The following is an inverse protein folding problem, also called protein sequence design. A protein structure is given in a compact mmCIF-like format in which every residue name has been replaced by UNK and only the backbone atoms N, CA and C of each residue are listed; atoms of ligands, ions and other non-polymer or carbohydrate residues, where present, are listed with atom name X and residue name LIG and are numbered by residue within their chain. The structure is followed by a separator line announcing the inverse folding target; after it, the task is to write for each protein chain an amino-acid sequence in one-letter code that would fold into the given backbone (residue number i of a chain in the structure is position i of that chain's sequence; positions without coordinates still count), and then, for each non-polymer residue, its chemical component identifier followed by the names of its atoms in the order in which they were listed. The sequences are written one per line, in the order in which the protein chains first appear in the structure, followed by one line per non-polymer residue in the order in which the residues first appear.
data_IF_017178359150
#
_entry.id   IF_017178359150
#
_cell.length_a   1.000
_cell.length_b   1.000
_cell.length_c   1.000
_cell.angle_alpha   90.00
_cell.angle_beta   90.00
_cell.angle_gamma   90.00
#
_symmetry.space_group_name_H-M   'P 1'
#
loop_
_entity.id
_entity.type
_entity.pdbx_description
1 polymer ?
#
# COMPACT_ATOMS: atom_id res chain seq x y z
N UNK A 1 -19.05 -60.19 -29.99
CA UNK A 1 -19.49 -58.91 -28.98
C UNK A 1 -18.98 -58.32 -28.17
N UNK A 2 -18.46 -57.67 -28.52
CA UNK A 2 -17.46 -56.65 -27.27
C UNK A 2 -16.42 -55.63 -27.90
N UNK A 3 -17.19 -54.33 -27.68
CA UNK A 3 -16.06 -53.48 -28.29
C UNK A 3 -17.05 -52.10 -28.16
N UNK A 4 -16.99 -51.16 -26.92
CA UNK A 4 -17.47 -50.11 -27.19
C UNK A 4 -17.74 -49.64 -25.32
N UNK A 5 -16.74 -49.81 -24.76
CA UNK A 5 -17.24 -49.27 -23.00
C UNK A 5 -15.94 -48.79 -22.37
N UNK A 6 -14.93 -48.68 -22.92
CA UNK A 6 -13.28 -47.47 -22.61
C UNK A 6 -13.40 -46.19 -23.48
N UNK A 7 -13.92 -45.39 -23.95
CA UNK A 7 -13.69 -43.85 -24.03
C UNK A 7 -14.14 -43.50 -23.00
N UNK A 8 -15.47 -43.14 -22.24
CA UNK A 8 -15.98 -42.32 -21.49
C UNK A 8 -14.93 -42.24 -20.33
N UNK A 9 -14.77 -42.84 -19.46
CA UNK A 9 -13.42 -43.03 -18.62
C UNK A 9 -12.32 -42.48 -18.83
N UNK A 10 -11.56 -42.37 -20.07
CA UNK A 10 -10.40 -41.30 -20.18
C UNK A 10 -10.70 -40.22 -20.76
N UNK A 11 -12.01 -39.48 -20.87
CA UNK A 11 -12.62 -38.39 -20.88
C UNK A 11 -12.43 -37.69 -19.98
N UNK A 12 -13.41 -38.27 -18.86
CA UNK A 12 -13.27 -37.78 -16.95
C UNK A 12 -12.34 -37.36 -16.38
N UNK A 13 -10.92 -38.87 -16.76
CA UNK A 13 -9.53 -38.23 -16.29
C UNK A 13 -9.28 -37.17 -16.40
N UNK A 14 -9.49 -37.09 -17.98
CA UNK A 14 -8.55 -35.76 -18.65
C UNK A 14 -9.26 -34.44 -17.98
N UNK A 15 -10.73 -34.72 -18.07
CA UNK A 15 -11.09 -33.52 -17.38
C UNK A 15 -11.02 -33.18 -16.03
N UNK A 16 -10.77 -34.25 -15.19
CA UNK A 16 -10.39 -34.12 -13.64
C UNK A 16 -9.00 -33.46 -13.97
N UNK A 17 -7.79 -34.12 -14.42
CA UNK A 17 -6.46 -33.51 -14.40
C UNK A 17 -6.72 -32.02 -14.86
N UNK A 18 -7.29 -31.94 -16.50
CA UNK A 18 -7.69 -30.61 -16.43
C UNK A 18 -8.49 -29.59 -15.15
N UNK A 19 -9.10 -29.87 -14.42
CA UNK A 19 -9.72 -28.93 -13.57
C UNK A 19 -8.48 -29.02 -12.12
N UNK A 20 -7.99 -29.97 -12.19
CA UNK A 20 -6.81 -29.95 -11.31
C UNK A 20 -5.70 -28.98 -11.68
N UNK A 21 -5.53 -29.05 -12.43
CA UNK A 21 -4.41 -28.02 -13.26
C UNK A 21 -5.08 -26.28 -12.81
N UNK A 22 -6.63 -26.34 -12.95
CA UNK A 22 -7.11 -24.75 -12.89
C UNK A 22 -7.08 -24.35 -11.40
N UNK A 23 -7.52 -25.71 -10.37
CA UNK A 23 -7.15 -25.46 -9.35
C UNK A 23 -5.99 -24.81 -8.64
N UNK A 24 -4.97 -25.41 -9.47
CA UNK A 24 -3.28 -24.93 -9.12
C UNK A 24 -3.19 -23.88 -9.61
N UNK A 25 -3.63 -23.76 -10.70
CA UNK A 25 -3.13 -22.59 -11.35
C UNK A 25 -3.97 -20.62 -10.72
N UNK A 26 -4.85 -20.87 -9.69
CA UNK A 26 -4.67 -19.82 -8.88
C UNK A 26 -3.55 -19.15 -8.05
N UNK A 27 -2.32 -18.81 -9.20
CA UNK A 27 -1.20 -17.99 -8.94
C UNK A 27 -1.71 -16.93 -8.19
N UNK A 28 -1.87 -17.50 -6.21
CA UNK A 28 -1.87 -16.73 -5.45
C UNK A 28 0.03 -15.40 -5.58
N UNK A 29 -0.44 -14.13 -5.53
CA UNK A 29 0.40 -13.10 -5.64
C UNK A 29 1.86 -13.95 -4.94
N UNK A 30 2.88 -13.88 -4.78
CA UNK A 30 4.69 -14.01 -3.89
C UNK A 30 3.86 -13.93 -2.96
N UNK A 31 3.88 -14.60 -1.28
CA UNK A 31 2.85 -14.54 -0.35
C UNK A 31 3.57 -13.14 0.21
N UNK A 32 4.91 -12.91 -0.08
CA UNK A 32 5.73 -11.84 0.66
C UNK A 32 6.00 -10.62 -0.18
N UNK A 33 5.23 -10.69 -1.50
CA UNK A 33 5.25 -9.26 -2.77
C UNK A 33 4.40 -8.20 -1.75
N UNK A 34 4.53 -6.95 -1.77
CA UNK A 34 4.63 -5.77 -1.58
C UNK A 34 3.30 -5.51 -2.39
N UNK A 35 1.68 -4.98 -2.29
CA UNK A 35 0.69 -4.75 -3.24
C UNK A 35 -0.27 -3.75 -2.05
N UNK A 36 -1.13 -3.11 -3.31
CA UNK A 36 -2.15 -2.40 -2.88
C UNK A 36 -1.20 -1.46 -2.48
N UNK A 37 -0.42 -0.44 -3.06
CA UNK A 37 0.87 0.17 -2.33
C UNK A 37 -0.61 1.95 -2.24
N UNK A 38 -0.58 2.59 -1.06
CA UNK A 38 -1.23 3.38 -1.09
C UNK A 38 -0.75 4.64 -0.16
N UNK A 39 -0.63 5.94 -0.57
CA UNK A 39 0.03 7.22 -0.35
C UNK A 39 -0.82 8.21 -0.08
N UNK A 40 -0.78 8.89 1.17
CA UNK A 40 -1.36 9.86 1.76
C UNK A 40 -0.47 11.05 1.65
N UNK A 41 -0.95 12.15 1.79
CA UNK A 41 -0.21 13.71 2.93
C UNK A 41 -1.22 14.21 3.88
N UNK A 42 -0.80 14.77 4.55
CA UNK A 42 -1.69 15.58 5.52
C UNK A 42 -0.91 16.58 5.34
N UNK A 43 -0.56 17.07 4.66
CA UNK A 43 0.32 18.43 4.66
C UNK A 43 1.43 19.16 3.60
N UNK A 44 1.14 18.39 2.42
CA UNK A 44 2.37 18.12 1.36
C UNK A 44 3.91 18.69 1.87
N UNK A 45 3.75 18.34 2.93
CA UNK A 45 5.47 18.42 3.46
C UNK A 45 5.81 16.74 2.94
N UNK A 46 5.12 15.74 3.81
CA UNK A 46 5.40 14.27 3.55
C UNK A 46 4.54 13.76 3.09
N UNK A 47 4.73 12.30 2.75
CA UNK A 47 3.95 11.57 2.13
C UNK A 47 4.26 10.59 2.63
N UNK A 48 2.72 9.51 3.47
CA UNK A 48 3.09 8.27 4.09
C UNK A 48 2.35 7.63 3.33
N UNK A 49 3.47 6.40 2.36
CA UNK A 49 2.89 5.69 1.92
C UNK A 49 2.61 3.88 2.97
N UNK A 50 1.37 3.30 2.74
CA UNK A 50 1.46 2.13 3.48
C UNK A 50 0.83 0.88 2.31
N UNK A 51 1.19 -0.32 2.77
CA UNK A 51 1.17 -1.79 1.71
C UNK A 51 0.66 -2.71 2.23
N UNK A 52 0.52 -3.95 1.60
CA UNK A 52 -0.24 -4.96 1.93
C UNK A 52 0.20 -6.38 1.41
N UNK A 53 0.42 -6.98 2.41
CA UNK A 53 1.24 -8.30 2.10
C UNK A 53 0.53 -9.69 2.02
N UNK A 54 0.21 -10.65 1.56
CA UNK A 54 -0.59 -11.72 1.45
C UNK A 54 0.33 -12.95 2.45
N UNK A 55 0.64 -12.33 3.27
CA UNK A 55 1.61 -13.17 4.62
C UNK A 55 0.67 -13.24 5.75
N UNK A 56 0.21 -13.65 6.11
CA UNK A 56 -0.55 -14.05 7.48
C UNK A 56 0.58 -13.35 8.51
N UNK A 57 1.53 -13.68 9.25
CA UNK A 57 2.07 -13.91 9.93
C UNK A 57 3.30 -12.64 9.27
N UNK A 58 3.40 -11.50 9.50
CA UNK A 58 4.60 -10.33 9.44
C UNK A 58 5.41 -9.97 10.49
N UNK A 59 5.25 -10.76 11.66
CA UNK A 59 6.33 -10.36 12.60
C UNK A 59 7.77 -10.48 12.45
N UNK A 60 8.08 -11.43 11.71
CA UNK A 60 9.46 -11.67 11.47
C UNK A 60 9.80 -10.93 9.99
N UNK A 61 8.77 -10.34 9.32
CA UNK A 61 9.51 -9.59 8.10
C UNK A 61 9.70 -8.34 8.54
N UNK A 62 10.72 -7.88 7.31
CA UNK A 62 11.50 -6.28 8.02
C UNK A 62 11.58 -6.22 6.14
N UNK A 63 11.32 -5.14 5.90
CA UNK A 63 11.19 -4.32 4.43
C UNK A 63 12.20 -3.19 4.39
N UNK A 64 12.71 -3.28 3.39
CA UNK A 64 13.24 -2.25 2.63
C UNK A 64 12.71 -1.44 1.58
N UNK A 65 12.76 0.19 2.26
CA UNK A 65 12.02 1.05 1.71
C UNK A 65 12.96 1.69 0.86
N UNK A 66 13.11 1.83 -0.25
CA UNK A 66 13.53 2.41 -1.46
C UNK A 66 12.76 3.34 -1.76
N UNK A 67 12.87 4.61 -2.41
CA UNK A 67 12.18 6.03 -3.24
C UNK A 67 13.73 6.33 -4.17
N UNK A 68 13.32 6.72 -5.13
CA UNK A 68 14.38 7.73 -5.99
C UNK A 68 13.19 9.19 -6.18
N UNK A 69 14.10 10.39 -6.08
CA UNK A 69 13.53 11.26 -6.74
C UNK A 69 14.92 11.71 -7.88
N UNK A 70 13.91 12.03 -8.75
CA UNK A 70 15.01 13.00 -10.03
C UNK A 70 16.43 13.20 -9.57
N UNK A 71 17.28 12.06 -10.37
CA UNK A 71 18.72 12.23 -10.20
C UNK A 71 19.36 11.56 -9.31
N UNK A 72 18.47 11.93 -8.08
CA UNK A 72 19.52 11.30 -6.96
C UNK A 72 19.93 10.16 -6.60
N UNK A 73 20.92 9.73 -5.78
CA UNK A 73 21.07 8.22 -5.55
C UNK A 73 19.73 7.63 -4.43
N UNK A 74 18.72 6.52 -4.92
CA UNK A 74 17.98 6.48 -3.99
C UNK A 74 18.06 5.90 -2.62
N UNK A 75 17.01 6.91 -1.99
CA UNK A 75 17.21 6.70 -0.42
C UNK A 75 16.28 5.62 0.24
N UNK A 76 16.85 4.95 0.85
CA UNK A 76 16.57 3.64 1.25
C UNK A 76 16.87 3.72 2.80
N UNK A 77 15.79 3.10 3.96
CA UNK A 77 15.39 2.45 5.17
C UNK A 77 15.15 1.18 4.98
N UNK A 78 15.52 0.86 6.42
CA UNK A 78 14.51 -0.79 7.37
C UNK A 78 13.92 0.07 7.77
N UNK A 79 12.97 -0.80 7.83
CA UNK A 79 11.46 -0.50 8.33
C UNK A 79 10.83 -2.17 8.77
N UNK A 80 10.40 -1.88 10.08
CA UNK A 80 8.88 -3.42 10.03
C UNK A 80 7.73 -3.62 9.99
N UNK A 81 6.82 -1.92 10.21
CA UNK A 81 5.95 -1.35 9.95
C UNK A 81 5.68 -1.51 8.10
N UNK A 82 4.59 -2.11 7.59
CA UNK A 82 3.77 -1.49 6.00
C UNK A 82 3.58 -0.43 6.06
N UNK A 83 4.10 0.51 6.62
CA UNK A 83 4.11 1.79 6.34
C UNK A 83 5.59 3.05 6.20
N UNK A 84 5.92 3.39 5.11
CA UNK A 84 6.63 4.49 5.20
C UNK A 84 6.53 6.11 5.32
N UNK A 85 7.53 6.91 5.12
CA UNK A 85 7.23 8.06 5.23
C UNK A 85 8.44 8.70 4.22
N UNK A 86 8.07 9.68 3.74
CA UNK A 86 9.15 10.33 2.79
C UNK A 86 8.70 11.96 2.73
N UNK A 87 9.67 12.44 2.17
CA UNK A 87 9.63 14.16 1.67
C UNK A 87 8.95 14.23 0.63
N UNK A 88 7.81 15.12 0.47
CA UNK A 88 7.71 15.64 -0.75
C UNK A 88 8.18 16.23 -1.64
N UNK A 89 8.63 16.16 -2.50
CA UNK A 89 10.00 16.36 -3.45
C UNK A 89 9.25 16.70 -4.95
N UNK A 90 8.52 17.25 -4.85
CA UNK A 90 8.30 18.29 -6.31
C UNK A 90 7.21 17.06 -6.96
N UNK A 91 6.30 17.70 -7.95
CA UNK A 91 5.49 16.54 -8.22
C UNK A 91 5.71 15.57 -9.07
N UNK A 92 7.00 15.16 -9.62
CA UNK A 92 7.72 14.74 -10.81
C UNK A 92 7.25 12.83 -10.33
N UNK A 93 7.14 11.80 -11.11
CA UNK A 93 6.81 11.04 -11.00
C UNK A 93 8.00 10.22 -10.08
N UNK A 94 7.30 9.24 -8.81
CA UNK A 94 8.47 8.68 -7.39
C UNK A 94 8.45 7.35 -8.10
N UNK A 95 9.38 6.59 -8.17
CA UNK A 95 9.80 5.44 -8.59
C UNK A 95 9.91 4.54 -6.86
N UNK A 96 8.94 3.97 -6.46
CA UNK A 96 9.42 3.24 -5.31
C UNK A 96 9.72 1.81 -5.05
N UNK A 97 10.51 1.45 -4.43
CA UNK A 97 11.10 0.01 -4.18
C UNK A 97 10.78 -0.75 -2.92
N UNK A 98 9.90 -1.90 -2.80
CA UNK A 98 10.19 -2.38 -1.52
C UNK A 98 9.98 -3.95 -1.67
N UNK A 99 11.41 -4.14 -0.63
CA UNK A 99 12.06 -5.22 -0.64
C UNK A 99 11.79 -6.09 0.72
N UNK A 100 11.30 -7.64 0.64
CA UNK A 100 10.96 -8.04 2.00
C UNK A 100 11.95 -8.74 1.93
N UNK A 101 12.61 -9.14 3.56
CA UNK A 101 13.66 -9.70 4.26
C UNK A 101 12.77 -10.82 5.29
N UNK A 102 13.36 -11.63 5.73
CA UNK A 102 12.90 -12.51 6.83
C UNK A 102 13.73 -11.58 7.98
N UNK A 103 13.27 -11.05 8.89
CA UNK A 103 13.89 -10.44 10.14
C UNK A 103 15.34 -10.54 10.86
N UNK A 104 15.68 -12.01 10.63
CA UNK A 104 16.79 -12.22 10.65
C UNK A 104 17.65 -12.16 10.15
N UNK A 105 17.52 -12.01 8.60
CA UNK A 105 18.31 -11.81 7.84
C UNK A 105 17.96 -10.25 6.86
N UNK A 106 18.33 -9.54 7.66
CA UNK A 106 18.28 -8.00 7.40
C UNK A 106 19.51 -7.90 6.32
N UNK A 107 19.36 -7.29 5.10
CA UNK A 107 20.12 -7.24 3.88
C UNK A 107 20.90 -8.60 3.16
N UNK A 108 19.76 -9.54 3.33
CA UNK A 108 20.33 -11.04 3.04
C UNK A 108 19.52 -10.97 1.60
N UNK A 109 19.16 -12.53 1.68
CA UNK A 109 18.64 -12.89 0.37
C UNK A 109 17.31 -12.26 0.41
N UNK A 110 16.46 -11.47 -0.82
CA UNK A 110 15.65 -10.97 -0.87
C UNK A 110 14.00 -11.88 -1.11
N UNK A 111 12.95 -12.02 0.11
CA UNK A 111 11.72 -13.05 -0.19
C UNK A 111 11.04 -12.72 -1.28
N UNK A 112 11.17 -10.86 -1.41
CA UNK A 112 10.50 -10.50 -2.59
C UNK A 112 10.83 -9.03 -2.95
N UNK A 113 10.31 -8.53 -4.40
CA UNK A 113 10.77 -7.53 -4.76
C UNK A 113 9.61 -6.90 -5.50
N UNK A 114 9.19 -5.52 -5.10
CA UNK A 114 8.51 -4.78 -5.80
C UNK A 114 8.03 -3.24 -6.17
N UNK A 115 8.21 -3.28 -7.37
CA UNK A 115 8.72 -1.85 -7.92
C UNK A 115 6.96 -1.20 -8.12
N UNK A 116 6.72 0.52 -7.52
CA UNK A 116 6.10 0.51 -7.89
C UNK A 116 6.02 2.36 -8.59
N UNK A 117 5.71 3.06 -9.48
CA UNK A 117 5.36 4.38 -9.81
C UNK A 117 4.67 5.00 -9.41
N UNK A 118 4.77 6.18 -8.54
CA UNK A 118 3.77 7.30 -8.30
C UNK A 118 3.57 8.37 -8.98
N UNK A 119 2.58 8.96 -9.63
CA UNK A 119 2.48 9.71 -10.02
C UNK A 119 1.34 11.06 -8.87
N UNK A 120 1.29 12.29 -9.07
CA UNK A 120 1.19 13.43 -8.07
C UNK A 120 -0.79 12.74 -8.09
N UNK A 121 -1.10 12.50 -9.37
CA UNK A 121 -2.51 11.97 -9.13
C UNK A 121 -2.70 10.39 -7.94
N UNK A 122 -2.08 9.95 -7.64
CA UNK A 122 -1.67 8.46 -6.84
C UNK A 122 -1.27 9.08 -5.44
N UNK A 123 -1.62 10.60 -4.83
CA UNK A 123 -1.11 10.90 -3.53
C UNK A 123 -2.28 11.83 -3.41
N UNK A 124 -3.59 10.64 -2.35
CA UNK A 124 -4.38 11.66 -1.75
C UNK A 124 -3.99 12.31 -0.62
N UNK A 125 -4.34 13.90 -0.71
CA UNK A 125 -4.77 14.56 0.45
C UNK A 125 -5.61 14.04 1.19
N UNK A 126 -5.54 14.23 2.38
CA UNK A 126 -6.50 14.09 3.44
C UNK A 126 -5.87 14.96 4.82
N UNK A 127 -6.75 16.04 5.02
CA UNK A 127 -6.05 16.96 5.97
C UNK A 127 -6.57 16.32 7.31
N UNK A 128 -5.74 16.95 8.14
CA UNK A 128 -5.99 16.64 9.60
C UNK A 128 -7.17 17.00 9.90
N UNK A 129 -7.69 15.90 10.68
CA UNK A 129 -9.15 16.66 11.32
C UNK A 129 -9.29 17.78 12.12
N UNK A 130 -10.12 18.63 12.04
CA UNK A 130 -10.16 20.22 12.68
C UNK A 130 -10.89 19.66 13.99
N UNK A 131 -10.43 20.21 15.09
CA UNK A 131 -10.44 20.87 15.99
C UNK A 131 -11.48 21.43 16.32
N UNK A 132 -12.32 21.24 17.35
CA UNK A 132 -13.56 22.06 18.13
C UNK A 132 -12.96 22.78 19.22
N UNK A 133 -12.80 24.08 18.66
CA UNK A 133 -11.98 25.47 19.47
C UNK A 133 -13.15 25.93 20.66
N UNK A 134 -14.61 26.53 20.21
CA UNK A 134 -15.80 26.66 20.85
C UNK A 134 -16.92 25.98 20.82
N UNK A 135 -17.92 25.93 21.36
CA UNK A 135 -19.41 25.66 20.69
C UNK A 135 -20.19 27.00 22.02
N UNK A 136 -20.97 27.64 21.47
CA UNK A 136 -21.44 28.94 22.57
C UNK A 136 -23.05 29.00 21.71
N UNK A 137 -23.90 28.65 23.15
CA UNK A 137 -25.23 29.21 22.86
C UNK A 137 -25.45 30.83 23.20
N UNK A 138 -26.29 31.14 21.70
CA UNK A 138 -26.94 32.52 22.25
C UNK A 138 -28.74 32.23 22.41
N UNK A 139 -28.55 32.08 23.63
CA UNK A 139 -30.20 31.77 24.02
C UNK A 139 -31.33 32.98 23.62
N UNK A 140 -30.83 34.19 23.82
CA UNK A 140 -31.73 35.05 22.96
C UNK A 140 -31.93 35.52 21.52
N UNK A 141 -30.57 34.82 20.82
CA UNK A 141 -31.42 34.52 19.27
C UNK A 141 -31.52 33.51 18.70
N UNK A 142 -31.25 32.29 19.57
CA UNK A 142 -31.43 30.86 19.72
C UNK A 142 -30.93 30.16 18.70
N UNK A 143 -29.55 30.67 18.53
CA UNK A 143 -28.58 30.30 17.72
C UNK A 143 -27.28 29.64 18.54
N UNK A 144 -26.48 28.84 17.50
CA UNK A 144 -25.15 28.04 18.34
C UNK A 144 -23.95 28.69 17.46
N UNK A 145 -22.96 28.92 17.84
CA UNK A 145 -21.85 29.58 17.35
C UNK A 145 -20.67 27.89 17.89
N UNK A 146 -20.40 27.59 16.22
CA UNK A 146 -19.32 26.83 16.23
C UNK A 146 -18.31 27.37 16.07
N UNK A 147 -16.55 27.27 16.59
CA UNK A 147 -15.58 28.00 16.27
C UNK A 147 -14.64 26.51 16.22
N UNK A 148 -13.98 26.43 15.53
CA UNK A 148 -12.93 24.81 15.15
C UNK A 148 -11.37 25.71 14.35
N UNK A 149 -10.28 25.20 14.76
CA UNK A 149 -9.41 25.28 14.71
C UNK A 149 -9.19 24.29 13.25
N UNK A 150 -8.60 24.82 11.57
CA UNK A 150 -8.61 24.34 10.75
C UNK A 150 -7.70 23.88 10.45
N UNK A 151 -6.24 23.74 11.07
CA UNK A 151 -4.98 23.44 11.55
C UNK A 151 -4.47 24.37 10.04
N UNK A 152 -4.60 25.44 9.84
CA UNK A 152 -4.23 26.32 8.38
C UNK A 152 -2.89 26.40 8.51
N UNK A 153 -2.01 26.86 9.74
CA UNK A 153 -0.82 27.32 9.69
C UNK A 153 -0.06 25.78 9.20
N UNK A 154 -0.50 24.93 9.11
CA UNK A 154 -0.09 23.75 8.28
C UNK A 154 -0.01 23.55 6.50
N UNK A 155 -0.45 24.62 6.04
CA UNK A 155 -0.48 24.41 4.46
C UNK A 155 -0.34 26.28 4.17
N UNK A 156 1.26 26.84 4.23
CA UNK A 156 1.65 28.21 3.84
C UNK A 156 1.21 28.33 2.55
N UNK A 157 0.67 29.21 2.28
CA UNK A 157 0.12 30.08 1.52
C UNK A 157 1.16 31.20 1.11
N UNK A 158 2.19 30.89 0.37
CA UNK A 158 3.12 32.38 0.07
C UNK A 158 2.06 32.81 -0.88
N UNK A 159 1.61 34.37 -0.85
CA UNK A 159 0.56 34.87 -1.85
C UNK A 159 1.91 35.97 -2.28
#
# INVERSE_FOLDING_TARGET
MWINQIPGYLLMVAHLCILNQFVYSQKKGPLYSAQNLTCITHNLDNVICTWTTDAEDDSKLTYKFCYNVSSSKPQCSFIKEKKATFALIIFDPVQIEITTFNSSEEGGNPLAKNTFVLSEKDILLVPLMPHIHSLTSDYIADTSILEWNDGGSVFQYQI
#
